data_IF_214361088315
#
_entry.id   IF_214361088315
#
_cell.length_a   1.000
_cell.length_b   1.000
_cell.length_c   1.000
_cell.angle_alpha   90.00
_cell.angle_beta   90.00
_cell.angle_gamma   90.00
#
_symmetry.space_group_name_H-M   'P 1'
#
loop_
_entity.id
_entity.type
_entity.pdbx_description
1 polymer ?
#
# COMPACT_ATOMS: atom_id res chain seq x y z
N UNK A 1 -9.68 -6.06 -4.14
CA UNK A 1 -9.03 -6.97 -4.72
C UNK A 1 -9.09 -7.16 -6.30
N UNK A 2 -10.60 -7.56 -6.24
CA UNK A 2 -11.01 -8.48 -7.48
C UNK A 2 -11.45 -8.23 -8.64
N UNK A 3 -12.11 -6.56 -8.79
CA UNK A 3 -12.29 -5.61 -9.86
C UNK A 3 -11.23 -5.35 -10.82
N UNK A 4 -9.92 -4.75 -10.29
CA UNK A 4 -8.39 -4.40 -11.20
C UNK A 4 -8.38 -5.53 -12.36
N UNK A 5 -8.72 -7.13 -11.93
CA UNK A 5 -8.54 -8.13 -12.78
C UNK A 5 -9.02 -8.38 -13.41
N UNK A 6 -10.33 -7.97 -13.94
CA UNK A 6 -11.50 -8.14 -14.72
C UNK A 6 -11.33 -6.74 -15.79
N UNK A 7 -10.69 -5.58 -15.38
CA UNK A 7 -10.43 -4.46 -16.29
C UNK A 7 -9.17 -4.62 -16.54
N UNK A 8 -8.15 -5.28 -16.02
CA UNK A 8 -6.11 -5.17 -16.60
C UNK A 8 -5.99 -6.44 -17.10
N UNK A 9 -6.78 -7.60 -17.75
CA UNK A 9 -6.86 -8.68 -18.62
C UNK A 9 -5.86 -8.47 -19.63
N UNK A 10 -6.14 -7.42 -19.94
CA UNK A 10 -5.43 -7.07 -21.57
C UNK A 10 -3.79 -6.46 -21.93
N UNK A 11 -4.13 -5.80 -19.96
CA UNK A 11 -2.30 -5.16 -19.56
C UNK A 11 -1.62 -5.94 -19.29
N UNK A 12 -2.62 -7.27 -18.53
CA UNK A 12 -1.66 -8.47 -18.08
C UNK A 12 -1.51 -9.49 -18.95
N UNK A 13 -1.60 -9.61 -19.97
CA UNK A 13 -1.55 -10.24 -21.40
C UNK A 13 -0.30 -9.41 -22.09
N UNK A 14 -0.82 -8.32 -22.17
CA UNK A 14 1.24 -7.14 -22.64
C UNK A 14 2.31 -7.07 -21.43
N UNK A 15 1.65 -7.29 -20.37
CA UNK A 15 2.92 -7.65 -19.27
C UNK A 15 3.32 -8.47 -20.01
N UNK A 16 3.09 -9.99 -19.88
CA UNK A 16 3.45 -11.39 -20.37
C UNK A 16 4.54 -11.52 -21.80
N UNK A 17 3.51 -10.49 -22.65
CA UNK A 17 4.56 -10.35 -24.27
C UNK A 17 6.11 -9.85 -23.95
N UNK A 18 5.68 -9.12 -22.98
CA UNK A 18 7.07 -7.92 -22.75
C UNK A 18 7.84 -8.90 -21.48
N UNK A 19 7.84 -10.02 -20.75
CA UNK A 19 8.54 -10.64 -20.33
C UNK A 19 8.23 -10.76 -18.42
N UNK A 20 7.24 -9.95 -18.25
CA UNK A 20 6.60 -9.72 -16.64
C UNK A 20 5.23 -10.97 -16.73
N UNK A 21 5.39 -12.02 -16.87
CA UNK A 21 4.24 -13.17 -16.76
C UNK A 21 4.13 -13.16 -15.29
N UNK A 22 4.09 -12.58 -14.24
CA UNK A 22 3.26 -12.48 -12.87
C UNK A 22 2.06 -11.71 -12.90
N UNK A 23 1.65 -10.70 -13.29
CA UNK A 23 0.13 -10.49 -13.88
C UNK A 23 -0.66 -11.37 -14.27
N UNK A 24 -0.10 -11.83 -15.50
CA UNK A 24 -1.11 -13.19 -16.32
C UNK A 24 -1.08 -14.50 -15.61
N UNK A 25 -0.28 -14.85 -14.68
CA UNK A 25 -0.26 -15.81 -13.42
C UNK A 25 -1.48 -15.89 -12.37
N UNK A 26 -2.35 -14.75 -12.68
CA UNK A 26 -3.67 -14.48 -11.37
C UNK A 26 -5.11 -15.83 -12.25
N UNK A 27 -5.49 -15.92 -11.28
CA UNK A 27 -6.52 -17.03 -11.69
C UNK A 27 -7.44 -17.02 -13.10
N UNK A 28 -7.64 -15.58 -13.47
CA UNK A 28 -8.17 -15.14 -14.47
C UNK A 28 -7.28 -15.33 -15.67
N UNK A 29 -6.12 -15.21 -15.37
CA UNK A 29 -5.07 -15.25 -16.43
C UNK A 29 -4.95 -16.96 -16.89
N UNK A 30 -4.65 -17.48 -15.90
CA UNK A 30 -5.04 -18.42 -16.27
C UNK A 30 -5.58 -19.94 -16.31
N UNK A 31 -6.92 -18.96 -16.76
CA UNK A 31 -8.40 -19.70 -16.79
C UNK A 31 -9.02 -20.85 -15.95
N UNK A 32 -8.30 -20.38 -14.68
CA UNK A 32 -8.91 -21.29 -13.41
C UNK A 32 -10.64 -20.72 -12.79
N UNK A 33 -10.67 -19.19 -13.17
CA UNK A 33 -12.15 -18.58 -13.05
C UNK A 33 -12.60 -17.85 -14.29
N UNK A 34 -13.75 -17.94 -14.72
CA UNK A 34 -14.16 -17.34 -15.62
C UNK A 34 -14.50 -15.61 -15.67
N UNK A 35 -14.65 -14.95 -16.37
CA UNK A 35 -15.24 -13.65 -16.59
C UNK A 35 -16.51 -13.13 -15.20
N UNK A 36 -17.57 -14.02 -16.19
CA UNK A 36 -18.43 -14.27 -15.39
C UNK A 36 -18.49 -14.67 -13.54
N UNK A 37 -17.38 -15.70 -13.17
CA UNK A 37 -18.03 -15.79 -11.77
C UNK A 37 -17.06 -14.80 -11.31
N UNK A 38 -15.90 -14.42 -11.45
CA UNK A 38 -14.96 -13.22 -11.40
C UNK A 38 -15.93 -11.90 -10.75
N UNK A 39 -16.78 -11.44 -11.60
CA UNK A 39 -17.49 -10.40 -11.19
C UNK A 39 -18.61 -10.87 -10.25
N UNK A 40 -19.34 -12.34 -10.34
CA UNK A 40 -20.59 -12.56 -9.53
C UNK A 40 -19.78 -12.55 -8.01
N UNK A 41 -18.36 -13.06 -8.04
CA UNK A 41 -17.42 -12.83 -6.79
C UNK A 41 -17.18 -11.93 -6.13
N UNK A 42 -17.08 -10.63 -7.00
CA UNK A 42 -16.64 -9.14 -6.76
C UNK A 42 -18.42 -8.81 -5.94
N UNK A 43 -19.23 -8.80 -6.89
CA UNK A 43 -20.12 -8.13 -6.84
C UNK A 43 -20.56 -8.67 -5.03
N UNK A 44 -20.97 -9.96 -5.05
CA UNK A 44 -21.44 -10.58 -3.60
C UNK A 44 -20.50 -10.11 -2.31
N UNK A 45 -19.12 -10.18 -2.98
CA UNK A 45 -18.29 -9.39 -1.95
C UNK A 45 -18.47 -8.72 -1.08
N UNK A 46 -18.82 -7.25 -2.56
CA UNK A 46 -18.80 -5.81 -2.21
C UNK A 46 -20.15 -5.95 -1.49
N UNK A 47 -21.22 -6.46 -1.98
CA UNK A 47 -22.61 -6.48 -0.92
C UNK A 47 -22.48 -6.33 0.38
N UNK A 48 -21.91 -7.66 0.71
CA UNK A 48 -21.63 -8.24 1.57
C UNK A 48 -20.64 -7.64 2.85
N UNK A 49 -19.63 -6.68 2.31
CA UNK A 49 -18.81 -5.90 2.61
C UNK A 49 -19.23 -4.47 2.99
N UNK A 50 -20.07 -4.24 2.16
CA UNK A 50 -20.97 -2.95 2.63
C UNK A 50 -22.38 -3.42 3.57
N UNK A 51 -23.28 -4.37 3.32
CA UNK A 51 -24.28 -5.11 4.23
C UNK A 51 -23.43 -5.35 6.01
N UNK A 52 -21.96 -5.55 6.03
CA UNK A 52 -21.34 -5.18 7.19
C UNK A 52 -21.16 -4.22 8.11
N UNK A 53 -20.38 -3.15 7.01
CA UNK A 53 -20.26 -1.71 7.29
C UNK A 53 -21.11 -0.87 7.62
N UNK A 54 -22.39 -1.27 7.08
CA UNK A 54 -23.37 -1.09 7.67
C UNK A 54 -23.90 -1.17 9.25
N UNK A 55 -23.68 -2.27 9.11
CA UNK A 55 -24.18 -2.60 10.52
C UNK A 55 -23.07 -2.00 11.59
N UNK A 56 -22.64 -1.40 11.37
CA UNK A 56 -21.40 -0.79 12.46
C UNK A 56 -21.69 0.30 12.53
N UNK A 57 -22.02 1.08 11.46
CA UNK A 57 -21.99 2.72 11.35
C UNK A 57 -22.17 3.12 10.30
N UNK A 58 -23.04 4.14 10.00
CA UNK A 58 -22.91 4.90 9.17
C UNK A 58 -21.75 5.56 8.13
N UNK A 59 -20.89 5.84 8.91
CA UNK A 59 -19.39 6.88 9.00
C UNK A 59 -18.63 5.44 8.47
N UNK A 60 -18.74 4.01 8.77
CA UNK A 60 -17.81 3.17 8.42
C UNK A 60 -18.55 2.73 7.26
N UNK A 61 -19.90 2.65 6.79
CA UNK A 61 -20.21 2.50 5.45
C UNK A 61 -19.87 3.39 4.54
N UNK A 62 -19.77 4.37 4.82
CA UNK A 62 -19.58 5.55 4.24
C UNK A 62 -18.19 5.30 3.42
N UNK A 63 -17.29 4.97 4.10
CA UNK A 63 -15.88 4.72 4.56
C UNK A 63 -15.22 3.81 2.90
N UNK A 64 -16.01 2.30 3.16
CA UNK A 64 -16.00 1.62 2.61
C UNK A 64 -16.98 1.44 1.03
N UNK A 65 -17.53 2.49 1.63
CA UNK A 65 -18.40 2.99 0.07
C UNK A 65 -17.69 3.10 -0.68
N UNK A 66 -16.65 4.75 -0.43
CA UNK A 66 -15.28 5.41 -1.04
C UNK A 66 -14.48 4.56 -1.48
N UNK A 67 -14.09 3.62 -0.53
CA UNK A 67 -12.99 3.00 -1.02
C UNK A 67 -13.47 2.09 -1.83
N UNK A 68 -14.46 1.61 -1.93
CA UNK A 68 -15.22 1.05 -3.10
C UNK A 68 -15.10 1.51 -4.76
N UNK A 69 -15.81 2.73 -4.69
CA UNK A 69 -16.18 3.62 -5.40
C UNK A 69 -14.07 4.11 -6.32
N UNK A 70 -13.27 4.14 -4.98
CA UNK A 70 -12.06 4.18 -5.81
C UNK A 70 -11.38 3.55 -6.28
N UNK A 71 -11.60 2.28 -5.79
CA UNK A 71 -11.34 1.05 -6.78
C UNK A 71 -11.75 1.01 -8.36
N UNK A 72 -12.74 1.28 -7.77
CA UNK A 72 -13.83 1.23 -9.32
C UNK A 72 -12.79 2.06 -10.34
N UNK A 73 -12.73 4.01 -9.68
CA UNK A 73 -11.95 4.57 -10.46
C UNK A 73 -10.59 4.35 -10.72
N UNK A 74 -10.17 3.61 -10.17
CA UNK A 74 -8.82 2.93 -10.24
C UNK A 74 -8.63 2.56 -11.73
N UNK A 75 -9.61 1.24 -11.79
CA UNK A 75 -9.26 0.24 -12.72
C UNK A 75 -9.99 0.64 -13.80
N UNK A 76 -11.03 1.45 -14.06
CA UNK A 76 -12.10 1.45 -15.05
C UNK A 76 -12.03 2.93 -16.19
N UNK A 77 -12.12 2.33 -16.88
CA UNK A 77 -12.73 3.61 -18.41
C UNK A 77 -13.33 4.10 -17.94
N UNK A 78 -13.37 5.55 -18.52
CA UNK A 78 -12.56 6.11 -19.03
C UNK A 78 -11.16 6.94 -17.69
N UNK A 79 -11.77 6.84 -16.92
CA UNK A 79 -10.65 7.39 -15.46
C UNK A 79 -9.74 6.92 -15.14
N UNK A 80 -9.71 5.02 -14.64
CA UNK A 80 -7.95 4.86 -15.34
C UNK A 80 -6.59 5.29 -14.26
N UNK A 81 -7.50 5.93 -13.21
CA UNK A 81 -6.55 6.55 -12.25
C UNK A 81 -4.72 5.83 -12.24
N UNK A 82 -5.32 4.61 -12.38
CA UNK A 82 -3.93 3.70 -12.49
C UNK A 82 -2.38 4.10 -13.27
N UNK A 83 -3.58 4.88 -14.11
CA UNK A 83 -2.48 5.51 -15.36
C UNK A 83 -2.05 6.39 -15.57
N UNK A 84 -2.47 7.41 -14.79
CA UNK A 84 -2.16 8.99 -14.00
C UNK A 84 -1.30 9.25 -12.90
N UNK A 85 -0.48 9.45 -12.85
CA UNK A 85 1.32 9.70 -12.49
C UNK A 85 0.80 9.94 -11.65
N UNK A 86 0.25 11.07 -10.66
CA UNK A 86 0.59 11.05 -9.25
C UNK A 86 -0.80 10.50 -8.55
N UNK A 87 -1.83 10.59 -9.30
CA UNK A 87 -3.37 10.26 -9.39
C UNK A 87 -3.22 8.58 -8.77
N UNK A 88 -2.31 7.95 -9.26
CA UNK A 88 -1.91 5.89 -8.98
C UNK A 88 -1.94 6.21 -7.91
N UNK A 89 -0.60 6.76 -6.99
CA UNK A 89 -0.21 7.13 -5.72
C UNK A 89 -1.24 7.64 -4.86
N UNK A 90 -2.01 8.53 -5.28
CA UNK A 90 -2.54 9.56 -4.32
C UNK A 90 -4.12 8.57 -4.18
N UNK A 91 -4.25 7.54 -5.32
CA UNK A 91 -5.09 6.68 -4.76
C UNK A 91 -5.03 5.32 -3.86
N UNK A 92 -3.71 5.12 -4.03
CA UNK A 92 -3.04 4.27 -3.33
C UNK A 92 -3.30 4.58 -1.95
N UNK A 93 -3.03 5.80 -1.53
CA UNK A 93 -2.94 6.83 -0.27
C UNK A 93 -4.15 6.80 0.33
N UNK A 94 -5.32 6.88 0.04
CA UNK A 94 -6.60 7.86 -0.17
C UNK A 94 -7.42 6.45 0.38
N UNK A 95 -7.10 5.05 -0.09
CA UNK A 95 -7.30 3.80 -0.11
C UNK A 95 -6.88 3.31 1.06
N UNK A 96 -5.42 3.51 1.86
CA UNK A 96 -5.62 3.74 3.74
C UNK A 96 -5.55 4.52 4.02
N UNK A 97 -6.23 5.78 4.17
CA UNK A 97 -6.55 6.94 4.95
C UNK A 97 -8.20 6.17 4.76
N UNK A 98 -8.88 5.95 3.99
CA UNK A 98 -10.09 5.31 4.20
C UNK A 98 -10.17 4.11 5.55
N UNK A 99 -9.07 3.41 5.13
CA UNK A 99 -8.80 2.30 5.53
C UNK A 99 -8.59 2.17 7.33
N UNK A 100 -7.77 3.20 7.70
CA UNK A 100 -7.37 3.82 8.87
C UNK A 100 -8.87 4.50 9.44
N UNK A 101 -9.42 5.32 8.74
CA UNK A 101 -10.57 6.45 9.59
C UNK A 101 -11.41 5.24 9.43
N UNK A 102 -11.84 3.74 8.38
CA UNK A 102 -13.04 3.06 9.44
C UNK A 102 -12.54 2.14 10.70
N UNK A 103 -11.45 1.64 10.77
CA UNK A 103 -11.38 1.17 11.76
C UNK A 103 -11.26 2.33 13.29
N UNK A 104 -10.74 3.78 13.16
CA UNK A 104 -10.79 4.62 14.22
C UNK A 104 -13.01 4.71 14.76
N UNK A 105 -13.36 5.12 13.60
CA UNK A 105 -14.71 5.03 13.92
C UNK A 105 -15.61 3.68 14.36
N UNK A 106 -14.81 2.08 13.93
CA UNK A 106 -15.45 1.27 14.41
C UNK A 106 -15.43 1.03 16.21
N UNK A 107 -14.19 1.56 16.20
CA UNK A 107 -13.64 1.39 18.02
C UNK A 107 -14.63 2.85 18.60
N UNK A 108 -14.75 3.88 17.67
CA UNK A 108 -15.46 4.93 17.89
C UNK A 108 -14.35 6.23 18.80
N UNK A 109 -13.28 5.83 18.50
CA UNK A 109 -12.17 6.53 19.10
C UNK A 109 -11.73 7.55 17.73
N UNK A 110 -11.09 8.59 18.36
CA UNK A 110 -10.63 9.60 17.25
C UNK A 110 -9.99 10.82 17.88
N UNK A 111 -8.90 10.58 18.03
CA UNK A 111 -7.88 11.50 18.89
C UNK A 111 -6.62 11.86 18.46
N UNK A 112 -5.31 12.69 18.90
CA UNK A 112 -4.79 13.64 18.00
C UNK A 112 -3.42 12.40 17.63
N UNK A 113 -3.48 11.42 18.41
CA UNK A 113 -2.67 10.14 18.64
C UNK A 113 -3.09 9.30 17.17
N UNK A 114 -4.42 8.81 16.91
CA UNK A 114 -4.92 8.38 16.00
C UNK A 114 -4.46 9.28 14.69
N UNK A 115 -4.85 10.44 14.77
CA UNK A 115 -4.15 11.44 12.98
C UNK A 115 -3.15 11.89 12.98
N UNK A 116 -1.85 11.61 14.22
CA UNK A 116 -0.34 10.94 13.51
C UNK A 116 -0.14 9.80 13.17
N UNK A 117 -0.55 9.20 14.21
CA UNK A 117 -0.56 7.41 12.80
C UNK A 117 -1.05 7.38 11.70
N UNK A 118 -2.01 8.03 11.54
CA UNK A 118 -2.81 8.01 9.86
C UNK A 118 -1.97 8.80 9.02
N UNK A 119 -1.31 9.73 9.72
CA UNK A 119 -0.67 10.92 8.66
C UNK A 119 0.39 10.22 8.68
N UNK A 120 1.49 9.38 9.42
CA UNK A 120 2.78 8.45 9.49
C UNK A 120 2.49 7.31 8.25
N UNK A 121 1.05 6.45 8.68
CA UNK A 121 0.84 5.60 7.54
C UNK A 121 0.97 6.07 6.33
N UNK A 122 0.08 7.33 5.89
CA UNK A 122 0.22 8.02 4.53
C UNK A 122 1.32 8.05 3.64
N UNK A 123 2.19 8.95 4.91
CA UNK A 123 3.41 8.88 4.57
C UNK A 123 4.55 7.76 4.01
N UNK A 124 4.20 7.09 4.94
CA UNK A 124 4.68 5.71 4.68
C UNK A 124 4.30 4.97 3.19
N UNK A 125 3.23 5.12 3.06
CA UNK A 125 2.50 4.41 2.01
C UNK A 125 3.00 5.62 0.37
N UNK A 126 3.04 6.98 0.76
CA UNK A 126 3.35 7.65 -0.39
C UNK A 126 4.60 7.46 -1.12
N UNK A 127 5.11 7.29 -0.14
CA UNK A 127 6.95 7.18 -0.21
C UNK A 127 7.27 5.61 -0.55
N UNK A 128 6.97 4.81 0.45
CA UNK A 128 7.45 3.38 0.06
C UNK A 128 6.95 2.44 -1.15
N UNK A 129 5.41 2.56 -1.38
CA UNK A 129 5.14 2.00 -2.33
C UNK A 129 5.64 1.85 -3.57
N UNK A 130 5.60 2.95 -4.09
CA UNK A 130 6.38 3.23 -5.31
C UNK A 130 8.07 1.98 -5.57
N UNK A 131 8.05 1.43 -4.75
CA UNK A 131 9.39 0.67 -4.57
C UNK A 131 9.07 -0.74 -5.46
N UNK A 132 7.62 -1.06 -5.11
CA UNK A 132 7.16 -2.00 -5.67
C UNK A 132 7.08 -1.94 -7.15
N UNK A 133 6.61 -0.95 -7.76
CA UNK A 133 6.93 -0.81 -8.94
C UNK A 133 7.77 -1.02 -9.84
N UNK A 134 8.88 -1.25 -9.19
CA UNK A 134 10.60 -1.34 -9.97
C UNK A 134 10.16 -2.54 -10.66
N UNK A 135 9.39 -3.61 -9.66
CA UNK A 135 9.70 -4.97 -10.67
C UNK A 135 9.03 -5.29 -11.98
N UNK A 136 8.22 -4.29 -12.26
CA UNK A 136 7.63 -4.45 -13.09
C UNK A 136 7.51 -2.66 -13.97
N UNK A 137 8.96 -2.40 -13.86
CA UNK A 137 8.98 -0.99 -14.80
C UNK A 137 9.39 -0.87 -16.10
N UNK A 138 9.57 -2.09 -17.09
CA UNK A 138 9.22 -2.45 -18.20
C UNK A 138 8.00 -2.22 -18.86
N UNK A 139 7.19 -3.34 -18.17
CA UNK A 139 5.78 -3.53 -18.44
C UNK A 139 4.89 -2.08 -18.33
N UNK A 140 5.17 -1.86 -17.00
CA UNK A 140 4.18 -0.35 -17.10
C UNK A 140 4.65 0.75 -18.21
N UNK A 141 5.69 0.59 -18.82
CA UNK A 141 6.62 1.70 -19.60
C UNK A 141 5.84 1.10 -21.10
N UNK A 142 5.85 -0.34 -21.13
CA UNK A 142 5.57 -0.65 -22.43
C UNK A 142 3.56 -0.27 -22.55
N UNK A 143 2.66 -0.56 -21.05
CA UNK A 143 1.45 -0.01 -20.88
C UNK A 143 1.02 1.16 -20.62
N UNK A 144 1.89 2.15 -20.69
CA UNK A 144 1.75 3.72 -20.71
C UNK A 144 1.18 3.58 -19.45
N UNK A 145 1.44 3.07 -18.04
CA UNK A 145 1.04 3.36 -16.78
C UNK A 145 2.23 4.29 -16.11
N UNK A 146 2.05 5.32 -15.64
CA UNK A 146 2.70 6.36 -15.54
C UNK A 146 3.06 6.42 -13.56
N UNK A 147 4.13 5.28 -12.90
CA UNK A 147 4.33 4.85 -11.99
C UNK A 147 5.37 5.93 -12.21
N UNK A 148 5.79 6.27 -10.81
CA UNK A 148 7.21 7.05 -9.39
C UNK A 148 8.20 6.35 -10.54
N UNK A 149 8.13 4.96 -10.45
CA UNK A 149 9.35 4.33 -11.01
C UNK A 149 9.65 4.65 -12.56
N UNK A 150 8.47 4.61 -13.12
CA UNK A 150 8.94 4.85 -14.72
C UNK A 150 9.14 6.76 -15.08
N UNK A 151 8.59 7.30 -14.44
CA UNK A 151 8.46 8.67 -14.80
C UNK A 151 9.55 9.39 -14.26
N UNK A 152 10.47 9.60 -12.47
CA UNK A 152 11.27 9.40 -12.08
C UNK A 152 12.01 8.58 -12.30
N UNK A 153 12.12 7.32 -12.36
CA UNK A 153 13.19 6.38 -12.83
C UNK A 153 13.63 5.86 -11.28
N UNK A 154 14.25 4.40 -11.62
CA UNK A 154 14.79 3.51 -10.23
C UNK A 154 15.42 4.42 -9.44
N UNK A 155 16.25 4.82 -10.11
CA UNK A 155 17.41 6.02 -8.57
C UNK A 155 16.46 6.65 -8.18
N UNK A 156 15.47 7.94 -8.47
CA UNK A 156 15.03 8.62 -7.47
C UNK A 156 13.87 7.81 -6.92
N UNK A 157 13.43 6.65 -7.17
CA UNK A 157 12.00 6.06 -6.50
C UNK A 157 12.76 5.06 -5.63
N UNK A 158 14.13 4.82 -5.37
CA UNK A 158 14.52 4.22 -4.28
C UNK A 158 15.28 4.90 -2.97
N UNK A 159 16.01 6.40 -3.94
CA UNK A 159 15.78 7.41 -2.96
C UNK A 159 14.54 8.04 -2.26
N UNK A 160 13.45 8.11 -2.48
CA UNK A 160 12.34 8.35 -1.97
C UNK A 160 12.38 7.71 -0.98
N UNK A 161 12.71 6.05 -1.36
CA UNK A 161 11.55 4.89 -0.39
C UNK A 161 12.63 5.31 0.87
N UNK A 162 13.90 5.36 0.73
CA UNK A 162 15.15 5.69 2.32
C UNK A 162 14.66 7.22 2.34
N UNK A 163 14.36 8.14 1.65
CA UNK A 163 14.06 9.07 2.32
C UNK A 163 12.65 9.30 3.31
N UNK A 164 11.55 8.41 3.14
CA UNK A 164 11.03 8.45 3.13
C UNK A 164 10.84 7.78 4.99
N UNK A 165 11.51 6.42 4.72
CA UNK A 165 12.08 5.51 5.89
C UNK A 165 12.60 6.66 6.97
N UNK A 166 13.31 7.50 6.71
CA UNK A 166 14.39 8.42 7.69
C UNK A 166 13.27 9.53 7.89
N UNK A 167 12.41 10.01 7.16
CA UNK A 167 11.82 11.17 7.80
C UNK A 167 10.32 10.45 8.74
N UNK A 168 10.01 9.23 8.10
CA UNK A 168 9.10 8.62 9.43
C UNK A 168 9.52 8.30 10.78
N UNK A 169 10.97 7.66 10.78
CA UNK A 169 11.38 7.46 11.58
C UNK A 169 11.68 8.90 12.40
N UNK A 170 11.85 9.82 12.22
CA UNK A 170 12.12 11.18 12.40
C UNK A 170 11.00 11.40 13.13
N UNK A 171 9.62 11.49 12.10
CA UNK A 171 8.58 12.28 12.58
C UNK A 171 7.71 11.45 14.18
N UNK A 172 8.34 9.93 13.81
CA UNK A 172 7.70 9.43 14.72
C UNK A 172 8.34 9.58 16.28
N UNK A 173 9.69 9.71 16.31
CA UNK A 173 9.99 10.04 17.68
C UNK A 173 9.82 11.73 18.21
N UNK A 174 9.59 12.06 16.94
CA UNK A 174 9.10 13.59 17.57
C UNK A 174 7.21 13.64 18.58
N UNK A 175 6.74 13.10 16.91
CA UNK A 175 5.20 12.58 17.60
C UNK A 175 4.85 12.06 18.86
N UNK A 176 5.54 10.71 18.70
CA UNK A 176 5.16 10.26 20.56
C UNK A 176 5.56 10.70 21.74
N UNK A 177 7.05 11.77 21.31
CA UNK A 177 7.77 12.73 22.82
C UNK A 177 6.28 13.89 22.97
N UNK A 178 5.85 14.28 21.71
CA UNK A 178 4.72 15.13 21.90
C UNK A 178 3.73 14.49 22.83
N UNK A 179 2.98 13.36 22.40
CA UNK A 179 2.00 12.60 22.83
C UNK A 179 2.23 12.39 24.10
N UNK A 180 2.88 12.55 25.36
CA UNK A 180 2.89 12.01 26.32
C UNK A 180 3.60 10.63 26.26
N UNK A 181 4.00 9.76 25.23
CA UNK A 181 3.92 8.31 25.21
C UNK A 181 5.23 7.86 25.95
N UNK A 182 5.34 6.69 26.13
CA UNK A 182 6.98 6.19 26.86
C UNK A 182 7.79 6.48 26.36
N UNK A 183 8.96 6.25 26.61
CA UNK A 183 10.25 6.31 25.64
C UNK A 183 10.68 5.00 25.09
N UNK A 184 9.89 4.01 25.15
CA UNK A 184 9.99 2.73 24.75
C UNK A 184 9.37 3.06 22.99
N UNK A 185 8.64 3.24 22.96
CA UNK A 185 7.94 3.42 21.74
C UNK A 185 8.56 3.80 20.97
N UNK A 186 9.35 5.28 20.70
CA UNK A 186 10.17 5.69 20.06
C UNK A 186 11.33 5.04 19.65
N UNK A 187 12.09 4.41 20.60
CA UNK A 187 13.28 3.25 20.92
C UNK A 187 12.69 2.20 19.82
N UNK A 188 11.74 1.72 19.80
CA UNK A 188 10.99 0.14 19.44
C UNK A 188 10.89 0.73 18.21
N UNK A 189 10.13 2.05 17.40
CA UNK A 189 9.62 2.44 15.98
C UNK A 189 11.52 2.79 15.59
N UNK A 190 12.48 3.49 15.84
CA UNK A 190 13.63 3.19 15.16
C UNK A 190 14.21 2.10 15.15
N UNK A 191 14.46 1.10 15.77
CA UNK A 191 14.69 -0.25 15.84
C UNK A 191 14.74 -0.60 14.20
N UNK A 192 13.08 -1.05 14.78
CA UNK A 192 12.30 -1.47 13.46
C UNK A 192 12.75 -0.30 11.88
N UNK A 193 12.90 0.59 12.01
CA UNK A 193 13.31 0.98 11.04
C UNK A 193 14.25 1.11 10.33
N UNK A 194 15.27 1.21 11.61
CA UNK A 194 16.64 0.97 11.35
C UNK A 194 17.23 -0.31 10.89
N UNK A 195 16.47 -1.83 11.47
CA UNK A 195 16.55 -2.76 10.87
C UNK A 195 15.87 -2.73 9.45
N UNK A 196 15.14 -1.87 8.71
CA UNK A 196 13.96 -2.14 7.66
C UNK A 196 14.98 -1.49 6.77
N UNK A 197 15.74 -0.11 6.85
CA UNK A 197 16.60 0.47 6.65
C UNK A 197 18.07 -0.43 5.89
N UNK A 198 18.19 -1.07 6.98
CA UNK A 198 19.56 -2.40 7.09
C UNK A 198 19.39 -3.48 5.96
N UNK A 199 17.82 -3.91 5.89
CA UNK A 199 17.54 -5.07 4.73
C UNK A 199 17.33 -4.52 3.70
N UNK A 200 17.07 -3.16 3.42
CA UNK A 200 16.61 -2.63 2.04
C UNK A 200 18.12 -1.97 1.53
N UNK A 201 19.13 -1.45 2.46
CA UNK A 201 20.17 -1.05 1.37
C UNK A 201 20.85 -1.84 0.04
N UNK A 202 21.02 -3.13 -0.10
CA UNK A 202 21.08 -3.82 -1.65
C UNK A 202 20.35 -3.15 -2.68
N UNK A 203 19.25 -2.55 -2.26
CA UNK A 203 18.96 -1.74 -3.25
C UNK A 203 19.12 -0.34 -3.72
N UNK A 204 19.90 -0.22 -3.21
CA UNK A 204 20.87 1.03 -3.59
C UNK A 204 21.66 0.67 -4.49
N UNK A 205 22.22 -0.62 -4.70
CA UNK A 205 23.09 -0.90 -5.88
C UNK A 205 22.22 -1.14 -7.60
N UNK A 206 22.41 -0.51 -8.03
CA UNK A 206 21.44 -0.71 -9.62
C UNK A 206 21.85 -1.55 -10.13
N UNK A 207 22.20 -2.92 -10.21
CA UNK A 207 22.54 -4.51 -10.90
C UNK A 207 21.38 -4.98 -9.21
N UNK A 208 21.15 -4.91 -8.86
CA UNK A 208 20.50 -5.86 -7.97
C UNK A 208 19.11 -4.93 -7.70
N UNK A 209 18.81 -3.61 -8.00
CA UNK A 209 16.96 -3.31 -7.86
C UNK A 209 16.24 -3.80 -8.90
N UNK A 210 16.75 -3.87 -10.28
CA UNK A 210 16.20 -4.05 -11.20
C UNK A 210 15.89 -5.79 -11.43
N UNK A 211 17.21 -6.65 -10.77
CA UNK A 211 16.90 -7.76 -11.23
C UNK A 211 16.56 -8.85 -9.78
N UNK A 212 16.27 -8.09 -8.49
CA UNK A 212 15.84 -8.06 -7.31
C UNK A 212 14.72 -9.59 -7.37
N UNK A 213 14.91 -9.96 -6.28
CA UNK A 213 13.93 -11.33 -6.17
C UNK A 213 13.05 -10.66 -4.89
N UNK A 214 12.09 -9.76 -5.40
CA UNK A 214 10.78 -9.39 -5.01
C UNK A 214 9.98 -9.67 -3.93
N UNK A 215 9.65 -11.05 -4.17
CA UNK A 215 9.24 -12.00 -3.03
C UNK A 215 9.80 -12.35 -1.76
N UNK A 216 11.48 -12.39 -2.23
CA UNK A 216 12.20 -12.50 -0.87
C UNK A 216 12.83 -11.21 -1.06
N UNK A 217 12.50 -10.32 -1.10
CA UNK A 217 12.88 -8.35 -0.43
C UNK A 217 11.41 -8.37 0.62
N UNK A 218 9.90 -8.95 0.06
CA UNK A 218 9.22 -8.54 0.59
C UNK A 218 8.50 -9.37 2.20
N UNK A 219 9.32 -10.86 2.20
CA UNK A 219 9.37 -11.69 2.95
C UNK A 219 10.33 -10.77 4.04
N UNK A 220 11.46 -10.33 3.45
CA UNK A 220 12.28 -9.62 4.73
C UNK A 220 11.63 -8.68 5.04
N UNK A 221 11.06 -7.28 4.70
CA UNK A 221 10.51 -6.16 5.04
C UNK A 221 9.09 -6.43 5.84
N UNK A 222 7.89 -7.73 5.15
CA UNK A 222 6.65 -7.68 5.36
C UNK A 222 6.63 -7.75 7.39
N UNK A 223 7.51 -8.70 8.03
CA UNK A 223 7.74 -8.68 9.60
C UNK A 223 7.76 -7.14 10.11
N UNK A 224 8.85 -6.41 9.47
CA UNK A 224 9.10 -4.92 10.29
C UNK A 224 8.08 -4.01 10.10
N UNK A 225 7.02 -4.45 8.48
CA UNK A 225 6.00 -3.38 8.30
C UNK A 225 4.89 -3.81 9.75
N UNK A 226 4.78 -5.38 9.75
CA UNK A 226 3.87 -5.50 10.74
C UNK A 226 4.12 -4.79 12.08
N UNK A 227 5.70 -5.37 12.54
CA UNK A 227 5.89 -4.88 13.69
C UNK A 227 6.41 -3.31 14.25
N UNK A 228 5.73 -2.28 13.09
CA UNK A 228 6.26 -0.82 13.09
C UNK A 228 4.55 -0.69 13.57
N UNK A 229 3.71 -1.01 13.06
CA UNK A 229 2.11 -1.38 13.33
C UNK A 229 1.84 -1.92 15.02
N UNK A 230 2.28 -2.32 15.10
CA UNK A 230 2.56 -3.33 16.48
C UNK A 230 2.71 -1.77 17.66
N UNK A 231 4.00 -1.34 17.28
CA UNK A 231 4.10 -0.36 18.54
C UNK A 231 3.50 0.21 19.38
N UNK A 232 2.55 1.00 18.88
CA UNK A 232 1.32 1.43 19.55
C UNK A 232 0.40 0.86 20.29
N UNK A 233 0.56 -0.61 20.07
CA UNK A 233 -0.11 -1.36 21.45
C UNK A 233 0.87 -2.08 22.22
N UNK A 234 1.86 -2.23 21.67
CA UNK A 234 3.36 -2.77 23.04
C UNK A 234 3.35 -1.49 23.93
N UNK A 235 3.10 -0.31 23.46
CA UNK A 235 2.90 1.25 24.22
C UNK A 235 1.60 0.93 25.29
N UNK A 236 0.59 0.13 25.17
CA UNK A 236 -0.23 0.23 26.01
C UNK A 236 -0.55 -1.01 27.23
N UNK A 237 1.28 -1.57 26.55
CA UNK A 237 1.15 -3.11 27.95
C UNK A 237 2.41 -2.06 28.61
N UNK A 238 3.54 -1.87 28.39
CA UNK A 238 4.66 -1.09 28.50
C UNK A 238 4.92 0.37 29.76
N UNK A 239 4.74 0.12 30.52
CA UNK A 239 4.05 1.31 31.85
C UNK A 239 5.34 2.36 31.85
N UNK A 240 6.57 2.14 30.97
CA UNK A 240 7.60 2.68 31.03
C UNK A 240 7.85 4.25 29.99
#
# INVERSE_FOLDING_TARGET
YVDPDLMDYEDDKKNMEVGSPFPFNRPLGRGQVSRGELKAIVATMSVLGLAVAYSINTSVFAFHFGYLALGYLYSTKPVRLKKRFIMKQLTIAMGIILADLSGAYTVGVFNNQILALLALNTALCLGINPIVDLRDIHGDRAMGVKTVAVVWGADITVRLYFATLVGVGIASVLGYLGMGLSLAVPILSLTIVSAWIYVSVPLLRSEVRLNYDWALFLRKVSPLLMGIQLVPLVSLILPF
#
